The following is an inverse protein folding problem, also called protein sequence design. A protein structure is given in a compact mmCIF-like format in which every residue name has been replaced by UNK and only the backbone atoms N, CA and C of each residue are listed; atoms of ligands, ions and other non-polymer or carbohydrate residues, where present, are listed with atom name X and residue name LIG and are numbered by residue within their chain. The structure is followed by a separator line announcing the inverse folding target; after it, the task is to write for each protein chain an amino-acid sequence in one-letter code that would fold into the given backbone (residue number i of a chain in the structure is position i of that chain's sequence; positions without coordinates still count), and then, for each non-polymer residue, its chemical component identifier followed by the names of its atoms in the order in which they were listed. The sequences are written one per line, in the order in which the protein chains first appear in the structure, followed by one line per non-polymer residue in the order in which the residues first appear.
data_IF_644945986222
#
_entry.id   IF_644945986222
#
_cell.length_a   1.000
_cell.length_b   1.000
_cell.length_c   1.000
_cell.angle_alpha   90.00
_cell.angle_beta   90.00
_cell.angle_gamma   90.00
#
_symmetry.space_group_name_H-M   'P 1'
#
loop_
_entity.id
_entity.type
_entity.pdbx_description
1 polymer ?
#
# COMPACT_ATOMS: atom_id res chain seq x y z
N UNK A 1 -8.39 -37.16 -28.03
CA UNK A 1 -8.32 -35.60 -27.97
C UNK A 1 -8.56 -34.87 -26.85
N UNK A 2 -7.23 -34.43 -26.23
CA UNK A 2 -7.51 -33.40 -24.67
C UNK A 2 -6.27 -32.64 -24.85
N UNK A 3 -5.50 -32.88 -25.68
CA UNK A 3 -3.95 -31.77 -25.50
C UNK A 3 -4.21 -30.79 -25.62
N UNK A 4 -4.87 -29.96 -26.97
CA UNK A 4 -4.87 -28.61 -27.54
C UNK A 4 -5.30 -27.41 -26.92
N UNK A 5 -6.23 -27.84 -25.38
CA UNK A 5 -6.76 -26.72 -24.39
C UNK A 5 -5.31 -25.80 -23.42
N UNK A 6 -4.66 -27.20 -23.22
CA UNK A 6 -3.61 -26.33 -22.22
C UNK A 6 -2.75 -25.28 -22.72
N UNK A 7 -2.21 -25.72 -24.20
CA UNK A 7 -1.16 -25.01 -24.52
C UNK A 7 -2.00 -23.83 -25.23
N UNK A 8 -2.99 -23.41 -25.48
CA UNK A 8 -4.07 -22.25 -25.85
C UNK A 8 -4.16 -21.09 -24.56
N UNK A 9 -3.95 -21.84 -23.40
CA UNK A 9 -3.97 -20.98 -22.26
C UNK A 9 -2.63 -20.29 -21.98
N UNK A 10 -1.72 -21.26 -22.14
CA UNK A 10 -0.12 -20.77 -21.69
C UNK A 10 0.20 -19.89 -22.98
N UNK A 11 0.01 -19.85 -24.29
CA UNK A 11 0.04 -18.94 -25.04
C UNK A 11 -0.75 -17.54 -25.12
N UNK A 12 -1.82 -17.22 -24.86
CA UNK A 12 -2.33 -16.15 -24.37
C UNK A 12 -1.84 -15.49 -22.99
N UNK A 13 -1.48 -16.34 -22.25
CA UNK A 13 -1.05 -15.52 -20.75
C UNK A 13 0.99 -15.13 -21.35
N UNK A 14 1.23 -15.91 -22.05
CA UNK A 14 2.81 -15.42 -22.70
C UNK A 14 2.55 -13.82 -23.25
N UNK A 15 1.59 -13.79 -24.22
CA UNK A 15 1.48 -12.81 -25.36
C UNK A 15 1.24 -11.68 -24.58
N UNK A 16 -0.06 -12.01 -23.20
CA UNK A 16 -0.24 -10.74 -22.42
C UNK A 16 1.10 -10.34 -22.03
N UNK A 17 1.51 -11.47 -20.93
CA UNK A 17 2.92 -10.86 -20.57
C UNK A 17 4.50 -9.82 -21.46
N UNK A 18 4.33 -10.35 -22.64
CA UNK A 18 4.97 -9.52 -23.94
C UNK A 18 4.64 -8.48 -24.07
N UNK A 19 3.49 -8.30 -24.30
CA UNK A 19 3.01 -6.89 -24.76
C UNK A 19 2.91 -5.83 -22.95
N UNK A 20 2.54 -6.49 -22.27
CA UNK A 20 2.52 -5.80 -20.82
C UNK A 20 4.19 -4.91 -20.61
N UNK A 21 4.92 -5.86 -21.19
CA UNK A 21 6.47 -6.04 -21.03
C UNK A 21 6.97 -4.64 -21.92
N UNK A 22 6.18 -4.62 -23.09
CA UNK A 22 6.37 -3.65 -23.87
C UNK A 22 5.96 -2.71 -23.70
N UNK A 23 4.93 -2.26 -23.20
CA UNK A 23 3.97 -0.78 -22.95
C UNK A 23 4.71 -0.33 -21.78
N UNK A 24 5.57 -1.13 -20.64
CA UNK A 24 6.17 -0.28 -19.42
C UNK A 24 7.48 -0.15 -20.17
N UNK A 25 8.04 -0.51 -21.32
CA UNK A 25 9.74 0.08 -21.72
C UNK A 25 9.29 1.10 -22.50
N UNK A 26 8.23 1.34 -22.80
CA UNK A 26 7.99 2.50 -24.21
C UNK A 26 7.44 4.07 -23.04
N UNK A 27 6.84 4.23 -22.15
CA UNK A 27 6.85 5.55 -21.80
C UNK A 27 8.27 5.80 -20.89
N UNK A 28 9.08 6.73 -21.70
CA UNK A 28 9.78 7.98 -21.78
C UNK A 28 9.13 8.99 -20.34
N UNK A 29 9.64 7.95 -19.18
CA UNK A 29 9.42 9.08 -17.72
C UNK A 29 10.87 9.75 -17.74
N UNK A 30 10.26 10.94 -18.41
CA UNK A 30 10.83 12.50 -18.22
C UNK A 30 11.55 12.41 -16.58
N UNK A 31 12.79 12.68 -16.43
CA UNK A 31 13.56 13.05 -15.61
C UNK A 31 14.63 12.36 -14.85
N UNK A 32 15.64 11.65 -14.93
CA UNK A 32 17.26 11.65 -14.34
C UNK A 32 17.80 10.80 -13.14
N UNK A 33 16.99 10.58 -12.56
CA UNK A 33 17.17 9.49 -11.13
C UNK A 33 16.66 8.52 -11.25
N UNK A 34 16.01 8.06 -12.33
CA UNK A 34 15.25 6.40 -12.65
C UNK A 34 16.24 5.31 -12.92
N UNK A 35 17.19 5.64 -13.79
CA UNK A 35 18.17 5.22 -14.55
C UNK A 35 18.66 3.91 -14.29
N UNK A 36 19.15 3.62 -12.83
CA UNK A 36 19.43 2.60 -12.11
C UNK A 36 18.89 1.67 -11.63
N UNK A 37 17.34 1.65 -11.12
CA UNK A 37 16.89 0.58 -10.71
C UNK A 37 16.15 -0.34 -11.76
N UNK A 38 16.52 -1.77 -11.60
CA UNK A 38 16.19 -2.44 -12.74
C UNK A 38 14.71 -3.36 -11.81
N UNK A 39 13.14 -3.25 -12.35
CA UNK A 39 12.40 -4.15 -12.13
C UNK A 39 12.97 -5.38 -12.19
N UNK A 40 12.41 -6.56 -11.08
CA UNK A 40 12.51 -7.47 -11.01
C UNK A 40 10.81 -8.37 -11.54
N UNK A 41 10.68 -9.40 -11.52
CA UNK A 41 9.37 -9.94 -11.65
C UNK A 41 8.32 -9.63 -11.07
N UNK A 42 6.95 -8.93 -11.25
CA UNK A 42 6.04 -8.52 -10.42
C UNK A 42 5.88 -7.39 -9.74
N UNK A 43 7.48 -6.77 -9.96
CA UNK A 43 7.48 -5.04 -9.75
C UNK A 43 7.28 -4.47 -10.31
N UNK A 44 6.20 -2.89 -10.01
CA UNK A 44 5.94 -1.95 -11.18
C UNK A 44 5.78 -0.91 -10.03
N UNK A 45 6.15 0.24 -11.32
CA UNK A 45 5.68 1.60 -10.92
C UNK A 45 4.39 2.26 -10.89
N UNK A 46 4.08 2.81 -9.44
CA UNK A 46 2.59 3.26 -9.24
C UNK A 46 2.71 4.66 -10.46
N UNK A 47 1.59 4.86 -11.28
CA UNK A 47 1.41 6.04 -12.17
C UNK A 47 0.45 6.03 -12.75
N UNK A 48 -0.40 6.77 -13.46
CA UNK A 48 -1.79 7.20 -14.48
C UNK A 48 -1.86 5.87 -15.26
N UNK A 49 -1.05 5.24 -15.58
CA UNK A 49 -0.95 4.07 -16.25
C UNK A 49 -1.30 2.82 -15.60
N UNK A 50 -0.59 2.69 -14.44
CA UNK A 50 -0.39 1.30 -13.84
C UNK A 50 -1.70 1.40 -12.43
N UNK A 51 -2.82 2.68 -12.54
CA UNK A 51 -2.93 2.95 -10.91
C UNK A 51 -4.38 1.79 -11.40
N UNK A 52 -5.27 1.82 -12.39
CA UNK A 52 -5.97 1.26 -12.84
C UNK A 52 -5.92 -0.41 -12.47
N UNK A 53 -4.48 -0.95 -12.69
CA UNK A 53 -3.72 -2.62 -12.31
C UNK A 53 -4.34 -2.10 -10.94
N UNK A 54 -3.43 -1.69 -10.05
CA UNK A 54 -3.56 -1.55 -8.91
C UNK A 54 -5.33 -1.43 -8.62
N UNK A 55 -5.85 -0.48 -8.60
CA UNK A 55 -6.95 -0.82 -8.52
C UNK A 55 -7.92 -2.29 -8.64
N UNK A 56 -7.95 -2.64 -9.91
CA UNK A 56 -8.18 -4.00 -10.17
C UNK A 56 -7.83 -5.26 -8.95
N UNK A 57 -6.50 -5.25 -8.53
CA UNK A 57 -5.50 -5.80 -7.70
C UNK A 57 -6.39 -6.09 -5.89
N UNK A 58 -6.37 -5.11 -5.83
CA UNK A 58 -6.99 -4.34 -4.64
C UNK A 58 -8.88 -4.83 -4.24
N UNK A 59 -9.43 -4.75 -5.60
CA UNK A 59 -10.53 -5.13 -5.74
C UNK A 59 -10.67 -6.38 -5.30
N UNK A 60 -10.15 -7.40 -5.78
CA UNK A 60 -9.95 -8.88 -5.62
C UNK A 60 -9.69 -9.05 -4.54
N UNK A 61 -8.57 -7.81 -3.78
CA UNK A 61 -8.07 -8.44 -2.48
C UNK A 61 -9.25 -8.14 -1.40
N UNK A 62 -9.99 -6.80 -1.54
CA UNK A 62 -11.18 -6.87 -0.47
C UNK A 62 -12.41 -7.69 -0.40
N UNK A 63 -12.10 -7.91 -1.83
CA UNK A 63 -13.53 -9.53 -1.63
C UNK A 63 -13.08 -10.75 -0.94
N UNK A 64 -11.81 -10.57 -0.91
CA UNK A 64 -11.39 -12.22 -0.30
C UNK A 64 -11.27 -11.96 0.91
N UNK A 65 -11.41 -10.12 1.19
CA UNK A 65 -11.17 -10.28 3.07
C UNK A 65 -12.86 -10.03 3.76
N UNK A 66 -14.04 -10.11 2.88
CA UNK A 66 -15.43 -9.90 3.18
C UNK A 66 -15.60 -11.79 3.76
N UNK A 67 -15.77 -11.67 5.06
CA UNK A 67 -16.76 -12.90 5.50
C UNK A 67 -17.18 -14.19 4.77
N UNK A 68 -17.17 -15.49 4.86
CA UNK A 68 -17.86 -16.00 3.88
C UNK A 68 -18.44 -16.93 4.58
N UNK A 69 -19.45 -17.79 3.90
CA UNK A 69 -20.56 -18.23 4.40
C UNK A 69 -20.29 -19.72 4.32
N UNK A 70 -20.40 -20.96 4.90
CA UNK A 70 -20.16 -22.39 4.52
C UNK A 70 -21.01 -23.14 5.21
N UNK A 71 -21.68 -24.29 4.74
CA UNK A 71 -22.48 -25.15 5.70
C UNK A 71 -21.23 -26.28 5.96
N UNK A 72 -21.37 -26.70 7.16
CA UNK A 72 -20.66 -28.22 7.00
C UNK A 72 -21.63 -29.35 6.62
N UNK A 73 -21.17 -30.54 6.83
CA UNK A 73 -21.67 -31.87 6.68
C UNK A 73 -22.94 -32.24 7.29
N UNK A 74 -23.24 -31.33 8.19
CA UNK A 74 -24.34 -31.49 9.41
C UNK A 74 -25.24 -30.37 8.92
N UNK A 75 -24.87 -29.94 7.77
CA UNK A 75 -25.88 -28.45 7.83
C UNK A 75 -26.00 -27.38 8.65
N UNK A 76 -24.74 -27.21 9.34
CA UNK A 76 -24.36 -26.35 10.36
C UNK A 76 -23.95 -25.08 9.36
N UNK A 77 -24.47 -23.82 9.42
CA UNK A 77 -23.73 -22.61 9.36
C UNK A 77 -22.68 -22.36 9.98
N UNK A 78 -21.24 -22.02 9.54
CA UNK A 78 -19.80 -21.62 9.68
C UNK A 78 -19.29 -20.47 9.17
N UNK A 79 -19.03 -19.37 9.30
CA UNK A 79 -18.84 -18.25 9.04
C UNK A 79 -16.90 -18.31 9.11
N UNK A 80 -16.43 -17.85 8.01
CA UNK A 80 -15.19 -17.44 8.10
C UNK A 80 -14.43 -16.25 7.70
N UNK A 81 -13.67 -15.77 8.25
CA UNK A 81 -13.05 -14.14 7.76
C UNK A 81 -11.75 -14.52 8.38
N UNK A 82 -11.10 -13.51 7.89
CA UNK A 82 -9.30 -13.08 7.90
C UNK A 82 -9.51 -11.69 9.43
N UNK A 83 -8.81 -12.61 10.48
CA UNK A 83 -8.64 -11.42 11.48
C UNK A 83 -7.23 -11.16 12.04
N UNK A 84 -6.84 -9.67 12.34
CA UNK A 84 -5.80 -9.65 12.76
C UNK A 84 -5.47 -9.32 14.13
N UNK A 85 -4.90 -9.41 15.06
CA UNK A 85 -4.41 -9.99 16.56
C UNK A 85 -5.51 -8.72 17.07
N UNK A 86 -5.72 -7.83 16.66
CA UNK A 86 -6.13 -6.04 17.58
C UNK A 86 -7.70 -6.14 16.94
N UNK A 87 -8.12 -6.90 15.82
CA UNK A 87 -9.47 -6.61 15.37
C UNK A 87 -10.18 -7.38 16.54
N UNK A 88 -11.16 -6.84 16.88
CA UNK A 88 -12.18 -7.11 17.25
C UNK A 88 -12.86 -8.21 16.84
N UNK A 89 -13.82 -9.13 17.63
CA UNK A 89 -14.23 -10.59 17.46
C UNK A 89 -15.78 -9.84 16.60
N UNK A 90 -16.09 -10.31 15.33
CA UNK A 90 -17.43 -9.73 15.00
C UNK A 90 -18.59 -10.89 15.56
N UNK A 91 -19.24 -9.94 15.57
CA UNK A 91 -20.43 -10.80 15.81
C UNK A 91 -21.28 -12.05 14.92
N UNK A 92 -22.19 -12.58 14.99
CA UNK A 92 -23.07 -12.96 13.58
C UNK A 92 -23.85 -11.70 13.17
N UNK A 93 -24.41 -10.73 13.82
CA UNK A 93 -24.92 -9.70 12.60
C UNK A 93 -24.02 -9.21 12.08
N UNK A 94 -23.02 -8.93 12.36
CA UNK A 94 -22.01 -7.37 11.67
C UNK A 94 -21.27 -8.44 10.68
N UNK A 95 -21.14 -9.44 10.34
CA UNK A 95 -20.07 -10.73 10.20
C UNK A 95 -21.70 -10.50 8.40
N UNK A 96 -23.27 -10.93 9.02
CA UNK A 96 -24.06 -11.11 7.79
C UNK A 96 -24.12 -9.68 7.40
N UNK A 97 -24.15 -8.74 8.31
CA UNK A 97 -23.86 -7.32 7.27
C UNK A 97 -23.01 -7.25 6.64
N UNK A 98 -21.70 -7.69 6.76
CA UNK A 98 -20.54 -6.99 5.75
C UNK A 98 -20.92 -8.26 4.89
N UNK A 99 -21.69 -9.21 4.64
CA UNK A 99 -21.73 -10.17 3.44
C UNK A 99 -22.91 -9.72 2.77
N UNK A 100 -24.05 -9.49 3.13
CA UNK A 100 -25.26 -8.47 2.42
C UNK A 100 -24.61 -7.28 2.31
N UNK A 101 -23.89 -6.44 2.36
CA UNK A 101 -23.54 -5.01 2.07
C UNK A 101 -22.57 -4.78 2.58
N UNK A 102 -21.34 -5.07 1.51
CA UNK A 102 -19.64 -5.27 1.82
C UNK A 102 -19.56 -3.86 1.64
N UNK A 103 -18.00 -3.55 2.09
CA UNK A 103 -17.94 -1.99 1.84
C UNK A 103 -17.46 -1.52 0.90
N UNK A 104 -17.91 -0.57 0.15
CA UNK A 104 -17.48 0.15 -0.85
C UNK A 104 -15.86 0.94 -0.57
N UNK A 105 -14.55 0.78 -1.10
CA UNK A 105 -13.74 1.14 -1.08
C UNK A 105 -13.26 2.54 -2.11
N UNK A 106 -14.47 3.10 -2.97
CA UNK A 106 -14.23 3.70 -4.46
C UNK A 106 -13.63 4.75 -3.35
N UNK A 107 -14.15 5.72 -2.20
CA UNK A 107 -13.04 6.97 -1.81
C UNK A 107 -11.80 6.81 -1.68
N UNK A 108 -11.44 5.65 -0.87
CA UNK A 108 -10.05 5.44 -0.75
C UNK A 108 -9.25 4.97 -1.96
N UNK A 109 -9.58 4.45 -3.14
CA UNK A 109 -9.35 4.27 -4.20
C UNK A 109 -8.78 5.64 -4.54
N UNK A 110 -9.87 6.73 -4.78
CA UNK A 110 -9.78 7.99 -5.23
C UNK A 110 -8.35 8.75 -4.41
N UNK A 111 -8.59 8.31 -2.81
CA UNK A 111 -7.35 9.15 -2.48
C UNK A 111 -6.17 8.45 -2.62
N UNK A 112 -6.04 7.28 -3.04
CA UNK A 112 -4.71 6.61 -3.43
C UNK A 112 -4.54 6.91 -4.48
N UNK A 113 -5.37 7.04 -5.25
CA UNK A 113 -4.54 8.15 -7.08
C UNK A 113 -4.22 9.41 -6.75
N UNK A 114 -5.37 10.24 -5.94
CA UNK A 114 -4.79 11.35 -5.99
C UNK A 114 -3.29 11.65 -5.28
N UNK A 115 -2.78 10.71 -4.22
CA UNK A 115 -1.87 10.96 -3.44
C UNK A 115 -0.85 10.49 -4.42
N UNK A 116 -0.82 9.65 -5.42
CA UNK A 116 0.08 8.80 -6.83
C UNK A 116 0.14 10.33 -7.54
N UNK A 117 -0.91 11.11 -7.72
CA UNK A 117 -0.64 12.09 -8.81
C UNK A 117 -0.17 13.17 -7.79
N UNK A 118 0.08 13.64 -6.55
CA UNK A 118 0.41 14.35 -5.69
C UNK A 118 1.81 14.09 -5.44
N UNK A 119 2.38 12.74 -5.63
CA UNK A 119 3.82 12.78 -5.29
C UNK A 119 4.31 12.38 -6.70
N UNK A 120 3.55 12.85 -7.94
CA UNK A 120 4.62 12.65 -8.89
C UNK A 120 4.91 13.79 -9.35
N UNK A 121 3.73 14.89 -9.11
CA UNK A 121 4.42 16.95 -9.03
C UNK A 121 5.38 17.18 -8.65
N UNK A 122 5.89 16.17 -7.25
CA UNK A 122 6.83 16.44 -6.39
C UNK A 122 8.35 15.59 -7.19
N UNK A 123 8.05 14.96 -8.50
CA UNK A 123 9.15 14.38 -8.60
C UNK A 123 9.51 12.87 -7.37
N UNK A 124 8.31 12.46 -6.52
CA UNK A 124 8.62 11.13 -6.42
C UNK A 124 7.95 10.49 -6.89
N UNK A 125 8.78 8.98 -6.91
CA UNK A 125 8.45 7.68 -7.54
C UNK A 125 7.62 6.76 -6.84
N UNK A 126 6.96 6.23 -6.96
CA UNK A 126 6.06 5.35 -5.60
C UNK A 126 6.46 3.47 -6.79
N UNK A 127 6.68 2.78 -6.38
CA UNK A 127 7.17 1.54 -6.62
C UNK A 127 7.10 0.31 -5.52
N UNK A 128 5.77 -0.43 -6.29
CA UNK A 128 5.55 -1.95 -6.18
C UNK A 128 6.87 -3.20 -5.84
N UNK A 129 7.27 -3.49 -5.34
CA UNK A 129 8.55 -4.30 -4.47
C UNK A 129 8.01 -5.96 -3.78
N UNK A 130 8.75 -6.61 -3.69
CA UNK A 130 8.69 -8.04 -3.05
C UNK A 130 9.97 -7.74 -2.38
N UNK A 131 10.03 -7.65 -0.93
CA UNK A 131 10.72 -7.33 0.07
C UNK A 131 11.35 -8.66 0.44
N UNK A 132 12.51 -8.79 0.60
CA UNK A 132 12.81 -10.12 1.30
C UNK A 132 12.79 -10.18 2.84
N UNK A 133 12.59 -9.48 3.22
CA UNK A 133 11.91 -9.42 4.46
C UNK A 133 10.31 -8.91 4.64
N UNK A 134 9.37 -9.78 4.77
CA UNK A 134 8.31 -9.45 4.78
C UNK A 134 7.76 -8.69 6.31
N UNK A 135 8.38 -8.39 6.92
CA UNK A 135 8.20 -7.41 8.17
C UNK A 135 8.04 -5.56 7.76
N UNK A 136 8.74 -5.54 7.04
CA UNK A 136 8.69 -4.19 6.10
C UNK A 136 7.48 -3.91 5.29
N UNK A 137 6.56 -3.13 5.46
CA UNK A 137 5.28 -2.54 4.52
C UNK A 137 5.73 -1.60 3.47
N UNK A 138 6.84 -0.61 3.89
CA UNK A 138 6.88 0.73 3.14
C UNK A 138 8.39 1.16 3.45
N UNK A 139 8.97 1.53 2.57
CA UNK A 139 10.09 2.84 2.75
C UNK A 139 9.91 4.30 2.09
N UNK A 140 10.49 5.22 2.44
CA UNK A 140 10.74 6.35 2.20
C UNK A 140 12.20 6.58 2.27
N UNK A 141 12.58 6.57 0.78
CA UNK A 141 13.73 6.67 0.87
C UNK A 141 14.12 8.22 0.04
N UNK A 142 14.85 9.75 0.97
CA UNK A 142 14.73 11.46 0.60
C UNK A 142 15.94 11.32 -0.35
N UNK A 143 16.40 10.24 -0.90
CA UNK A 143 18.32 10.69 -1.71
C UNK A 143 17.31 10.01 -3.25
N UNK A 144 17.03 8.94 -3.38
CA UNK A 144 16.51 8.31 -4.38
C UNK A 144 15.03 8.88 -4.84
N UNK A 145 14.22 9.95 -3.99
CA UNK A 145 13.31 10.14 -4.20
C UNK A 145 11.72 9.01 -4.08
N UNK A 146 12.15 8.07 -3.44
CA UNK A 146 11.62 6.38 -3.82
C UNK A 146 11.10 6.04 -2.84
N UNK A 147 9.51 5.99 -2.75
CA UNK A 147 8.74 5.09 -2.13
C UNK A 147 8.45 4.17 -2.86
N UNK A 148 9.20 2.69 -1.48
CA UNK A 148 8.92 1.29 -2.15
C UNK A 148 7.70 0.45 -1.23
N UNK A 149 6.77 0.04 -1.69
CA UNK A 149 5.90 -0.33 -0.71
C UNK A 149 5.57 -1.97 -1.16
N UNK A 150 5.43 -2.81 0.13
CA UNK A 150 5.56 -4.01 -0.48
C UNK A 150 4.77 -4.65 -1.23
N UNK A 151 4.39 -5.51 -1.99
CA UNK A 151 3.35 -6.23 -3.02
C UNK A 151 2.60 -7.04 -1.89
N UNK A 152 3.24 -7.52 -0.82
CA UNK A 152 2.17 -8.26 -0.06
C UNK A 152 0.95 -7.46 0.54
N UNK A 153 1.41 -6.08 0.44
CA UNK A 153 -0.19 -5.23 1.24
C UNK A 153 -0.94 -5.00 0.14
N UNK A 154 -0.70 -5.30 -1.10
CA UNK A 154 -2.01 -5.39 -1.61
C UNK A 154 -3.51 -6.64 -1.17
N UNK A 155 -2.75 -7.48 -1.01
CA UNK A 155 -3.67 -8.76 -0.46
C UNK A 155 -4.57 -8.42 0.82
N UNK A 156 -3.71 -7.43 1.94
CA UNK A 156 -4.15 -6.48 3.13
C UNK A 156 -5.72 -5.59 2.86
N UNK A 157 -6.02 -5.52 1.56
CA UNK A 157 -6.73 -4.86 0.75
C UNK A 157 -6.90 -3.24 1.07
N UNK A 158 -7.57 -2.55 0.06
CA UNK A 158 -7.51 -0.96 -0.32
C UNK A 158 -7.52 -0.39 1.39
N UNK A 159 -7.89 -0.32 2.02
CA UNK A 159 -8.21 0.30 3.54
C UNK A 159 -6.29 0.23 4.13
N UNK A 160 -6.17 -1.12 4.25
CA UNK A 160 -4.37 -1.31 4.81
C UNK A 160 -3.41 -0.74 3.56
N UNK A 161 -3.82 -0.54 2.41
CA UNK A 161 -2.64 -0.52 1.43
C UNK A 161 -2.49 1.22 1.75
N UNK A 162 -3.91 2.20 1.75
CA UNK A 162 -3.73 3.21 1.72
C UNK A 162 -3.09 3.97 3.18
N UNK A 163 -3.17 3.14 4.43
CA UNK A 163 -2.78 3.57 5.76
C UNK A 163 -1.18 3.56 5.47
N UNK A 164 -0.69 2.39 4.23
CA UNK A 164 0.44 2.23 4.67
C UNK A 164 1.30 3.28 3.62
N UNK A 165 0.40 3.35 2.67
CA UNK A 165 1.15 4.23 1.47
C UNK A 165 1.10 5.93 2.52
N UNK A 166 0.04 6.24 2.77
CA UNK A 166 -0.13 7.34 3.77
C UNK A 166 0.91 7.81 5.08
N UNK A 167 1.70 6.61 5.61
CA UNK A 167 2.79 6.53 6.32
C UNK A 167 3.81 6.94 5.85
N UNK A 168 4.17 6.21 4.87
CA UNK A 168 5.51 7.31 3.70
C UNK A 168 5.15 8.64 3.50
N UNK A 169 4.07 9.15 3.10
CA UNK A 169 3.51 10.54 2.64
C UNK A 169 4.00 10.97 3.71
N UNK A 170 4.08 10.85 5.04
CA UNK A 170 3.94 11.65 5.80
C UNK A 170 5.46 11.83 6.36
N UNK A 171 6.23 10.53 6.05
CA UNK A 171 8.01 10.78 6.14
C UNK A 171 8.37 11.53 4.93
N UNK A 172 7.47 11.95 3.75
CA UNK A 172 8.04 12.52 2.61
C UNK A 172 7.69 14.32 3.10
N UNK A 173 6.73 14.08 3.84
CA UNK A 173 6.07 15.87 4.46
C UNK A 173 7.48 16.30 5.55
N UNK A 174 7.59 15.49 6.43
CA UNK A 174 9.04 15.43 7.08
C UNK A 174 9.88 15.78 6.66
N UNK A 175 10.59 15.49 5.56
CA UNK A 175 11.83 15.64 4.62
C UNK A 175 11.15 17.17 4.09
N UNK A 176 10.24 17.26 3.80
CA UNK A 176 10.04 18.40 3.04
C UNK A 176 9.77 19.72 3.61
N UNK A 177 9.59 19.54 5.49
CA UNK A 177 9.54 20.52 6.28
C UNK A 177 11.23 20.70 6.79
N UNK A 178 11.66 19.59 6.25
CA UNK A 178 13.48 20.42 6.28
C UNK A 178 13.84 20.60 5.34
N UNK A 179 13.37 21.34 4.26
CA UNK A 179 13.66 21.83 3.18
C UNK A 179 13.71 21.04 1.81
N UNK A 180 13.06 19.92 2.12
CA UNK A 180 12.53 19.72 0.61
C UNK A 180 12.36 18.07 0.76
N UNK A 181 11.96 17.43 -0.27
CA UNK A 181 11.69 16.06 -0.62
C UNK A 181 12.99 15.33 -0.33
N UNK A 182 14.17 16.17 -0.98
CA UNK A 182 15.23 15.47 -1.13
C UNK A 182 16.37 14.99 0.69
N UNK A 183 16.14 15.90 1.52
CA UNK A 183 16.06 16.33 2.66
C UNK A 183 15.98 14.80 4.01
N UNK A 184 16.70 14.51 4.97
CA UNK A 184 16.24 13.68 5.66
C UNK A 184 15.45 14.54 6.38
N UNK A 185 14.20 13.20 7.06
CA UNK A 185 13.24 13.64 7.49
C UNK A 185 13.46 14.45 8.92
N UNK A 186 12.79 15.77 9.33
CA UNK A 186 12.71 15.91 10.54
C UNK A 186 11.61 15.90 10.63
N UNK A 187 10.81 16.00 12.90
CA UNK A 187 9.88 16.54 13.35
C UNK A 187 9.11 17.40 12.64
N UNK A 188 7.56 17.13 12.46
CA UNK A 188 6.63 18.37 12.04
C UNK A 188 5.78 18.99 13.56
N UNK A 189 6.33 18.35 14.64
CA UNK A 189 5.68 18.37 15.69
C UNK A 189 4.51 18.37 16.00
N UNK A 190 3.58 17.22 15.09
CA UNK A 190 2.17 16.69 15.14
C UNK A 190 1.88 16.48 16.54
N UNK A 191 1.02 16.18 17.05
CA UNK A 191 0.34 15.95 18.13
C UNK A 191 0.12 14.24 18.35
N UNK A 192 0.58 13.72 18.92
CA UNK A 192 1.19 12.30 19.27
C UNK A 192 -0.45 11.60 19.14
N UNK A 193 -0.86 10.84 18.13
CA UNK A 193 -2.36 10.01 18.82
C UNK A 193 -2.17 8.69 18.88
N UNK A 194 -1.48 7.76 19.56
CA UNK A 194 -0.82 5.79 19.10
C UNK A 194 -2.18 5.60 20.04
N UNK A 195 -2.56 4.60 19.29
CA UNK A 195 -3.45 3.34 20.39
C UNK A 195 -2.61 2.30 20.52
N UNK A 196 -3.37 1.24 21.24
CA UNK A 196 -2.51 0.16 21.77
C UNK A 196 -2.05 -0.75 20.41
N UNK A 197 -2.79 -0.63 19.39
CA UNK A 197 -2.19 -1.39 18.16
C UNK A 197 -0.81 -0.69 17.95
N UNK A 198 -0.92 0.59 17.41
CA UNK A 198 0.55 1.41 16.64
C UNK A 198 1.61 1.20 18.14
N UNK A 199 1.62 1.58 19.18
CA UNK A 199 2.02 1.32 20.43
C UNK A 199 3.39 -0.38 20.24
N UNK A 200 2.10 -1.40 19.85
CA UNK A 200 2.89 -2.96 19.69
C UNK A 200 3.29 -2.54 18.62
N UNK A 201 3.15 -1.70 17.30
CA UNK A 201 4.17 -2.13 16.37
C UNK A 201 5.03 -1.17 16.25
N UNK A 202 5.31 -0.46 16.94
CA UNK A 202 6.25 0.32 17.26
C UNK A 202 7.17 -0.54 18.89
N UNK A 203 7.13 -1.28 19.10
CA UNK A 203 7.59 -2.02 19.72
C UNK A 203 8.17 -3.65 19.38
N UNK A 204 7.58 -3.48 18.12
CA UNK A 204 8.14 -4.72 17.13
C UNK A 204 10.00 -4.74 16.66
N UNK A 205 10.21 -6.01 16.24
CA UNK A 205 11.40 -6.13 16.17
C UNK A 205 11.87 -5.07 14.99
N UNK A 206 11.49 -4.75 14.28
CA UNK A 206 12.24 -3.61 12.93
C UNK A 206 12.46 -2.50 14.00
N UNK A 207 11.82 -2.16 14.79
CA UNK A 207 12.16 -0.29 15.11
C UNK A 207 13.46 -1.00 17.05
N UNK A 208 13.89 -2.16 16.77
CA UNK A 208 14.75 -2.21 18.28
C UNK A 208 16.25 -1.57 18.06
N UNK A 209 16.10 -1.39 16.88
CA UNK A 209 17.92 -1.01 16.96
C UNK A 209 17.53 0.15 16.00
N UNK A 210 16.37 0.89 15.94
CA UNK A 210 16.34 2.40 15.13
C UNK A 210 16.88 3.38 16.41
N UNK A 211 17.42 4.66 15.98
CA UNK A 211 17.79 5.77 17.00
C UNK A 211 16.07 6.54 17.60
N UNK A 212 16.47 7.05 18.98
CA UNK A 212 14.83 7.50 19.78
C UNK A 212 14.35 8.46 18.94
N UNK A 213 15.60 9.36 17.90
CA UNK A 213 15.38 10.07 16.94
C UNK A 213 14.21 9.78 15.75
N UNK A 214 14.72 8.19 15.25
CA UNK A 214 14.32 8.10 14.39
C UNK A 214 12.70 6.93 14.90
N UNK A 215 12.64 6.67 16.10
CA UNK A 215 11.36 6.67 16.52
C UNK A 215 10.20 7.42 16.91
N UNK A 216 11.14 8.87 16.97
CA UNK A 216 9.68 10.13 16.96
C UNK A 216 9.46 10.07 15.65
N UNK A 217 9.74 10.07 14.42
CA UNK A 217 9.48 10.04 12.98
C UNK A 217 8.42 8.98 13.34
N UNK A 218 8.85 7.88 13.56
CA UNK A 218 7.72 7.08 13.09
C UNK A 218 6.66 7.09 14.11
N UNK A 219 6.42 7.76 15.45
CA UNK A 219 5.04 7.64 16.13
C UNK A 219 4.33 8.75 15.49
N UNK A 220 5.32 10.11 15.16
CA UNK A 220 4.34 11.00 13.92
C UNK A 220 3.85 10.16 12.73
N UNK A 221 4.19 9.29 12.21
CA UNK A 221 3.77 8.30 10.84
C UNK A 221 2.55 7.45 11.62
N UNK A 222 2.96 6.97 12.27
CA UNK A 222 1.73 5.73 12.88
C UNK A 222 0.49 6.45 13.27
N UNK A 223 0.74 7.83 13.84
CA UNK A 223 -0.18 8.48 14.82
C UNK A 223 -1.06 9.49 13.62
N UNK A 224 -1.10 9.07 12.57
CA UNK A 224 -1.64 10.02 11.27
C UNK A 224 -1.84 9.20 9.98
N UNK A 225 -1.42 8.26 10.09
CA UNK A 225 -1.33 6.86 8.98
C UNK A 225 -2.95 6.86 8.16
N UNK A 226 -3.73 7.20 9.35
CA UNK A 226 -5.28 6.50 8.62
C UNK A 226 -6.18 7.97 8.80
N UNK A 227 -5.64 9.06 9.11
CA UNK A 227 -6.22 10.36 8.44
C UNK A 227 -5.44 10.59 7.31
N UNK A 228 -6.08 10.67 5.76
CA UNK A 228 -5.78 10.56 4.60
C UNK A 228 -5.89 12.18 4.53
N UNK A 229 -6.82 12.84 4.83
CA UNK A 229 -6.87 14.34 4.74
C UNK A 229 -5.84 15.09 5.45
N UNK A 230 -4.83 14.91 6.78
CA UNK A 230 -3.98 14.97 7.27
C UNK A 230 -2.85 15.14 6.00
N UNK A 231 -2.38 14.38 5.84
CA UNK A 231 -1.32 13.79 5.06
C UNK A 231 -1.16 14.56 3.47
N UNK A 232 -2.41 14.60 2.94
CA UNK A 232 -2.28 15.79 1.79
C UNK A 232 -2.26 17.01 2.01
N UNK A 233 -2.78 17.36 3.34
CA UNK A 233 -2.28 18.62 3.75
C UNK A 233 -1.10 19.34 4.31
N UNK A 234 -0.41 18.21 4.80
CA UNK A 234 1.04 17.89 5.37
C UNK A 234 1.70 18.34 3.78
N UNK A 235 1.74 17.69 2.55
CA UNK A 235 2.24 17.75 1.81
C UNK A 235 2.13 19.47 0.96
N UNK A 236 0.71 19.72 0.59
CA UNK A 236 0.80 21.04 0.50
C UNK A 236 1.30 22.33 1.33
N UNK A 237 1.36 21.86 2.71
CA UNK A 237 1.99 22.78 3.32
C UNK A 237 3.42 23.05 3.68
N UNK A 238 4.30 22.10 2.77
CA UNK A 238 5.54 21.55 3.60
C UNK A 238 6.54 21.30 2.34
N UNK A 239 5.52 20.79 0.81
CA UNK A 239 6.70 20.36 -0.17
C UNK A 239 6.13 21.44 -1.35
N UNK A 240 5.02 22.39 -1.37
CA UNK A 240 4.27 23.08 -2.70
C UNK A 240 4.18 24.52 -2.03
#
# INVERSE_FOLDING_TARGET
MKSNKFLFKYLIFTIIFFYFKSFINNEIISGHLLSSYTLKENEFFLNQSTIQFLNDKLTVADKNLIPKLKNDSNGKTIYSYKRTKFSPILSISEIQQLISNPPSFKKERSYIKDIIDLLHQLDVSVIIVNFKNNDIAGTWDPKSKLVKLNISIIESGTKNFLEILNHEVIHIAQSCSNGGVNKNPKLIGLNLKLNKEKNHLLSSKIYRNISNRELEFEKEAYSYQDDFIISQKLIKRYCI
#
